data_IF_593932347179
#
_entry.id   IF_593932347179
#
_cell.length_a   1.000
_cell.length_b   1.000
_cell.length_c   1.000
_cell.angle_alpha   90.00
_cell.angle_beta   90.00
_cell.angle_gamma   90.00
#
_symmetry.space_group_name_H-M   'P 1'
#
loop_
_entity.id
_entity.type
_entity.pdbx_description
1 polymer ?
#
# COMPACT_ATOMS: atom_id res chain seq x y z
N UNK A 1 -2.20 19.96 -1.14
CA UNK A 1 -1.97 18.88 -1.17
C UNK A 1 -1.34 17.81 -2.12
N UNK A 2 -2.30 18.35 -3.17
CA UNK A 2 -2.07 17.87 -4.31
C UNK A 2 -0.27 17.84 -4.84
N UNK A 3 0.48 18.78 -4.61
CA UNK A 3 1.65 18.66 -4.69
C UNK A 3 2.79 17.56 -4.18
N UNK A 4 1.96 17.44 -2.71
CA UNK A 4 3.22 16.34 -2.31
C UNK A 4 2.86 14.91 -2.59
N UNK A 5 1.23 14.51 -3.16
CA UNK A 5 1.39 13.51 -3.53
C UNK A 5 1.77 13.13 -5.17
N UNK A 6 2.30 14.89 -6.15
CA UNK A 6 2.85 14.66 -6.88
C UNK A 6 4.61 14.14 -6.70
N UNK A 7 5.16 14.86 -5.33
CA UNK A 7 6.24 14.76 -5.17
C UNK A 7 6.36 13.52 -4.59
N UNK A 8 5.99 12.46 -3.84
CA UNK A 8 5.23 10.95 -3.53
C UNK A 8 5.94 10.49 -4.69
N UNK A 9 4.97 10.29 -5.61
CA UNK A 9 5.21 9.71 -7.02
C UNK A 9 6.39 9.56 -8.03
N UNK A 10 7.01 10.98 -7.53
CA UNK A 10 8.31 11.36 -8.27
C UNK A 10 9.05 10.26 -7.55
N UNK A 11 9.10 10.38 -6.10
CA UNK A 11 9.90 9.65 -5.13
C UNK A 11 9.73 8.13 -5.52
N UNK A 12 8.63 7.80 -5.43
CA UNK A 12 8.51 5.81 -5.79
C UNK A 12 8.49 5.54 -7.18
N UNK A 13 8.67 6.41 -7.62
CA UNK A 13 8.94 6.13 -9.39
C UNK A 13 10.62 5.80 -9.49
N UNK A 14 11.64 6.81 -8.62
CA UNK A 14 12.89 6.42 -8.62
C UNK A 14 13.27 5.41 -7.25
N UNK A 15 12.66 5.04 -6.65
CA UNK A 15 12.61 4.04 -5.77
C UNK A 15 13.49 2.49 -6.23
N UNK A 16 14.39 2.33 -5.83
CA UNK A 16 15.07 1.30 -6.44
C UNK A 16 14.09 0.06 -6.74
N UNK A 17 12.94 -0.38 -5.80
CA UNK A 17 12.26 -1.30 -5.66
C UNK A 17 10.61 -1.39 -6.32
N UNK A 18 11.06 -0.18 -7.52
CA UNK A 18 9.47 0.47 -8.07
C UNK A 18 10.08 0.39 -9.75
N UNK A 19 10.34 -1.19 -10.26
CA UNK A 19 10.99 -1.78 -11.17
C UNK A 19 9.31 -1.92 -12.86
N UNK A 20 9.89 -2.16 -13.56
CA UNK A 20 8.50 -2.33 -15.08
C UNK A 20 7.32 -3.29 -14.28
N UNK A 21 7.56 -3.89 -13.74
CA UNK A 21 6.55 -4.42 -12.97
C UNK A 21 5.49 -3.64 -12.34
N UNK A 22 5.65 -3.00 -11.71
CA UNK A 22 5.09 -1.92 -10.75
C UNK A 22 4.25 -0.73 -11.98
N UNK A 23 2.92 -0.14 -11.24
CA UNK A 23 2.35 1.07 -11.41
C UNK A 23 1.70 1.72 -10.55
N UNK A 24 1.43 3.01 -11.21
CA UNK A 24 1.00 3.96 -9.89
C UNK A 24 -0.47 4.75 -10.79
N UNK A 25 -2.00 4.93 -10.19
CA UNK A 25 -2.53 4.99 -9.99
C UNK A 25 -3.00 6.56 -8.93
N UNK A 26 -3.41 7.65 -9.81
CA UNK A 26 -3.76 8.65 -8.67
C UNK A 26 -4.90 9.16 -9.01
N UNK A 27 -5.58 9.45 -7.61
CA UNK A 27 -6.99 10.36 -7.61
C UNK A 27 -7.06 11.18 -6.69
N UNK A 28 -6.72 12.71 -6.93
CA UNK A 28 -6.13 13.85 -6.60
C UNK A 28 -4.85 13.44 -5.15
N UNK A 29 -5.66 13.11 -3.91
CA UNK A 29 -5.26 12.93 -2.63
C UNK A 29 -4.81 11.81 -2.13
N UNK A 30 -5.00 10.78 -3.08
CA UNK A 30 -5.17 9.12 -2.98
C UNK A 30 -3.95 8.80 -4.02
N UNK A 31 -3.38 7.59 -3.81
CA UNK A 31 -2.14 6.83 -4.41
C UNK A 31 -2.42 5.60 -4.94
N UNK A 32 -2.47 4.61 -5.67
CA UNK A 32 -2.77 3.45 -5.73
C UNK A 32 -1.50 2.80 -6.50
N UNK A 33 -0.42 1.71 -5.06
CA UNK A 33 0.38 1.37 -5.85
C UNK A 33 0.45 -0.19 -6.45
N UNK A 34 0.59 -0.65 -7.64
CA UNK A 34 0.10 -2.19 -7.77
C UNK A 34 1.22 -2.77 -8.82
N UNK A 35 1.73 -4.31 -8.15
CA UNK A 35 1.85 -5.26 -9.23
C UNK A 35 1.47 -5.53 -10.49
N UNK A 36 1.60 -5.54 -11.59
CA UNK A 36 0.82 -5.56 -12.87
C UNK A 36 0.22 -6.97 -12.76
N UNK A 37 1.17 -8.30 -11.98
CA UNK A 37 0.24 -9.40 -11.73
C UNK A 37 -0.56 -9.65 -10.65
N UNK A 38 -0.72 -8.60 -9.91
CA UNK A 38 -1.66 -8.73 -8.77
C UNK A 38 -3.48 -8.31 -9.20
N UNK A 39 -3.65 -8.95 -10.06
CA UNK A 39 -4.91 -8.67 -10.25
C UNK A 39 -5.70 -7.48 -10.63
N UNK A 40 -5.18 -6.32 -10.54
CA UNK A 40 -5.69 -5.17 -10.56
C UNK A 40 -6.21 -4.02 -11.69
N UNK A 41 -6.44 -5.35 -12.64
CA UNK A 41 -7.84 -4.90 -13.56
C UNK A 41 -9.20 -4.15 -12.91
N UNK A 42 -8.90 -2.59 -13.25
CA UNK A 42 -9.74 -1.67 -12.75
C UNK A 42 -10.36 -1.23 -11.46
N UNK A 43 -8.69 -1.03 -10.33
CA UNK A 43 -8.68 -0.47 -8.94
C UNK A 43 -9.11 -2.11 -8.21
N UNK A 44 -8.43 -2.84 -8.58
CA UNK A 44 -8.84 -4.68 -8.13
C UNK A 44 -7.92 -5.13 -7.34
N UNK A 45 -8.03 -6.46 -7.52
CA UNK A 45 -7.23 -7.35 -6.75
C UNK A 45 -5.84 -6.65 -5.61
N UNK A 46 -4.93 -6.63 -5.38
CA UNK A 46 -4.37 -6.29 -4.65
C UNK A 46 -3.34 -5.24 -4.96
N UNK A 47 -3.27 -4.27 -3.85
CA UNK A 47 -2.08 -2.79 -4.24
C UNK A 47 -1.79 -2.76 -2.15
N UNK A 48 -1.14 -1.63 -3.00
CA UNK A 48 -0.74 -0.50 -1.52
C UNK A 48 -1.41 0.71 -2.26
N UNK A 49 -1.97 1.42 -1.07
CA UNK A 49 -2.63 2.63 -1.04
C UNK A 49 -2.11 3.66 0.36
N UNK A 50 -2.34 4.95 -0.33
CA UNK A 50 -2.39 6.25 0.88
C UNK A 50 -2.91 7.31 0.26
N UNK A 51 -3.77 7.66 1.48
CA UNK A 51 -4.74 8.71 1.03
C UNK A 51 -4.83 9.81 2.35
N UNK A 52 -5.19 11.07 1.98
CA UNK A 52 -5.45 12.33 3.20
C UNK A 52 -6.72 12.82 2.68
N UNK A 53 -7.63 12.37 3.28
CA UNK A 53 -9.18 13.04 3.55
C UNK A 53 -9.18 14.21 3.80
N UNK A 54 -9.87 15.36 3.93
CA UNK A 54 -9.92 16.43 4.33
C UNK A 54 -10.43 16.78 5.68
N UNK A 55 -10.64 16.14 6.29
CA UNK A 55 -10.83 15.96 7.66
C UNK A 55 -9.73 15.11 9.30
N UNK A 56 -8.61 14.68 8.03
CA UNK A 56 -7.74 13.79 8.69
C UNK A 56 -6.57 14.15 8.83
N UNK A 57 -5.51 14.06 9.93
CA UNK A 57 -4.31 14.66 10.16
C UNK A 57 -3.52 13.79 10.17
N UNK A 58 -3.91 12.10 9.60
CA UNK A 58 -3.34 11.25 9.49
C UNK A 58 -3.50 10.23 8.33
N UNK A 59 -2.86 9.74 7.36
CA UNK A 59 -2.62 8.60 6.30
C UNK A 59 -2.59 7.28 6.80
N UNK A 60 -3.28 6.37 5.99
CA UNK A 60 -2.94 5.00 6.03
C UNK A 60 -1.77 4.99 4.79
N UNK A 61 -0.87 4.37 5.45
CA UNK A 61 -0.49 3.13 3.92
C UNK A 61 -0.61 1.78 4.21
N UNK A 62 -0.86 1.42 3.25
CA UNK A 62 -2.04 0.36 3.38
C UNK A 62 -1.59 -0.91 2.64
N UNK A 63 -1.71 -2.26 2.78
CA UNK A 63 -1.71 -3.74 1.69
C UNK A 63 -3.07 -3.79 1.59
N UNK A 64 -4.06 -3.80 0.72
CA UNK A 64 -5.16 -3.74 0.27
C UNK A 64 -5.11 -5.11 -0.51
N UNK A 65 -6.32 -6.17 -0.78
CA UNK A 65 -7.03 -7.00 -1.38
C UNK A 65 -8.51 -6.74 -0.80
N UNK A 66 -8.66 -6.80 -2.62
CA UNK A 66 -10.08 -6.31 -2.93
C UNK A 66 -10.72 -7.51 -3.23
N UNK A 67 -12.33 -7.39 -3.20
CA UNK A 67 -13.41 -8.45 -2.72
C UNK A 67 -12.94 -9.45 -3.64
N UNK A 68 -12.73 -9.11 -5.04
CA UNK A 68 -12.53 -9.95 -6.34
C UNK A 68 -11.16 -10.93 -6.54
N UNK A 69 -10.29 -10.41 -5.28
CA UNK A 69 -9.68 -11.63 -5.11
C UNK A 69 -9.81 -13.04 -4.96
N UNK A 70 -9.16 -13.93 -6.27
CA UNK A 70 -9.46 -15.58 -5.43
C UNK A 70 -9.29 -15.92 -4.46
N UNK A 71 -10.53 -16.64 -3.99
CA UNK A 71 -10.53 -16.93 -2.21
C UNK A 71 -9.96 -16.10 -1.64
N UNK A 72 -9.97 -14.75 -1.66
CA UNK A 72 -10.00 -13.66 -0.65
C UNK A 72 -8.99 -14.16 0.82
N UNK A 73 -10.77 -14.34 1.13
CA UNK A 73 -9.99 -14.79 2.69
C UNK A 73 -8.65 -15.96 3.11
N UNK A 74 -9.50 -16.76 2.45
CA UNK A 74 -7.80 -18.09 2.32
C UNK A 74 -6.65 -17.17 1.64
N UNK A 75 -6.56 -16.39 0.98
CA UNK A 75 -5.49 -15.29 0.75
C UNK A 75 -4.64 -14.45 1.56
N UNK A 76 -5.88 -14.06 2.43
CA UNK A 76 -5.52 -13.15 3.41
C UNK A 76 -5.11 -13.41 4.98
N UNK A 77 -6.08 -14.47 4.96
CA UNK A 77 -5.50 -15.09 6.29
C UNK A 77 -3.68 -16.10 6.29
N UNK A 78 -2.96 -16.72 4.63
CA UNK A 78 -1.91 -17.28 4.36
C UNK A 78 -1.16 -15.86 4.52
N UNK A 79 -1.34 -14.53 4.42
CA UNK A 79 -0.62 -13.54 3.99
C UNK A 79 -0.03 -13.24 5.28
N UNK A 80 -1.32 -12.89 6.43
CA UNK A 80 -1.39 -12.36 7.22
C UNK A 80 -0.33 -13.59 8.81
N UNK A 81 -0.23 -14.87 8.18
CA UNK A 81 0.49 -15.56 8.96
C UNK A 81 1.83 -15.75 8.76
N UNK A 82 2.07 -15.04 7.26
CA UNK A 82 3.97 -15.26 7.57
C UNK A 82 3.92 -13.22 7.60
N UNK A 83 3.28 -12.15 7.86
CA UNK A 83 3.83 -10.81 8.31
C UNK A 83 3.12 -10.41 9.47
N UNK A 84 2.37 -11.17 10.46
CA UNK A 84 1.87 -10.45 11.64
C UNK A 84 3.19 -10.31 13.07
N UNK A 85 3.78 -10.78 12.76
CA UNK A 85 5.16 -10.26 13.81
C UNK A 85 6.08 -9.22 13.30
N UNK A 86 5.76 -8.79 12.31
CA UNK A 86 6.32 -7.29 11.92
C UNK A 86 5.90 -6.52 12.75
N UNK A 87 6.82 -5.71 13.79
CA UNK A 87 7.02 -4.74 14.68
C UNK A 87 6.55 -3.29 13.58
N UNK A 88 5.76 -2.62 13.95
CA UNK A 88 5.36 -1.19 13.99
C UNK A 88 4.33 -1.00 12.52
N UNK A 89 3.72 -2.02 12.36
CA UNK A 89 2.52 -2.29 11.19
C UNK A 89 1.01 -2.61 12.29
N UNK A 90 -0.04 -2.28 12.08
CA UNK A 90 -1.75 -2.98 12.46
C UNK A 90 -1.83 -4.06 11.90
N UNK A 91 -2.38 -5.03 11.68
CA UNK A 91 -2.70 -6.38 11.02
C UNK A 91 -4.37 -6.76 10.94
N UNK A 92 -4.85 -7.24 9.69
CA UNK A 92 -6.40 -7.28 9.63
C UNK A 92 -7.33 -6.66 10.22
N UNK A 93 -6.97 -5.03 9.77
CA UNK A 93 -7.48 -3.86 10.41
C UNK A 93 -9.71 -4.46 10.17
N UNK A 94 -9.55 -4.97 8.91
CA UNK A 94 -10.67 -4.75 8.41
C UNK A 94 -10.59 -5.71 7.41
N UNK A 95 -11.88 -5.99 6.59
CA UNK A 95 -12.14 -6.78 5.99
C UNK A 95 -11.01 -6.70 4.36
N UNK A 96 -10.30 -6.03 4.44
CA UNK A 96 -9.90 -5.86 2.73
C UNK A 96 -8.66 -5.20 3.42
N UNK A 97 -7.99 -4.73 4.35
CA UNK A 97 -6.83 -4.11 4.82
C UNK A 97 -6.13 -5.16 5.42
N UNK A 98 -5.21 -5.77 4.71
CA UNK A 98 -4.00 -6.73 4.99
C UNK A 98 -3.08 -6.11 6.43
N UNK A 99 -2.47 -5.27 6.16
CA UNK A 99 -1.51 -4.41 7.01
C UNK A 99 -1.29 -3.07 6.93
N UNK A 100 -1.16 -2.22 7.55
CA UNK A 100 -1.13 -0.80 7.64
C UNK A 100 -0.52 -0.11 8.39
N UNK A 101 -0.26 1.11 8.26
CA UNK A 101 0.62 1.53 9.04
C UNK A 101 -0.04 3.20 9.07
N UNK A 102 -0.12 4.08 10.01
CA UNK A 102 -0.88 5.34 10.18
C UNK A 102 0.19 6.33 10.16
N UNK A 103 0.14 7.25 9.41
CA UNK A 103 1.30 8.18 9.31
C UNK A 103 0.68 9.65 9.26
N UNK A 104 1.12 10.34 10.54
CA UNK A 104 0.54 12.11 10.50
C UNK A 104 0.94 12.46 9.83
N UNK A 105 -0.04 13.29 9.10
CA UNK A 105 0.49 14.35 8.02
C UNK A 105 0.66 15.78 8.38
N UNK A 106 2.18 15.31 8.40
CA UNK A 106 3.08 16.46 8.01
C UNK A 106 3.72 17.20 6.91
N UNK A 107 3.39 18.30 6.13
CA UNK A 107 3.82 18.47 5.06
C UNK A 107 5.16 18.63 4.88
N UNK A 108 6.01 18.30 5.71
CA UNK A 108 7.79 18.47 5.87
C UNK A 108 8.29 17.17 5.36
N UNK A 109 7.63 15.68 6.24
CA UNK A 109 8.09 14.77 6.89
C UNK A 109 7.20 13.88 5.96
N UNK A 110 6.10 14.01 5.67
CA UNK A 110 5.02 13.39 5.45
C UNK A 110 5.48 12.47 3.98
N UNK A 111 6.48 13.11 3.08
CA UNK A 111 6.38 12.38 1.73
C UNK A 111 7.49 11.08 2.09
N UNK A 112 8.34 11.60 2.76
CA UNK A 112 9.59 11.00 3.33
C UNK A 112 9.55 9.47 4.29
N UNK A 113 8.44 9.56 5.44
CA UNK A 113 7.68 8.80 6.26
C UNK A 113 6.97 7.80 5.43
N UNK A 114 6.00 8.06 4.42
CA UNK A 114 5.13 7.31 3.34
C UNK A 114 6.15 6.64 2.58
N UNK A 115 7.01 6.77 1.67
CA UNK A 115 8.14 6.46 1.16
C UNK A 115 8.59 4.99 2.02
N UNK A 116 9.10 5.65 2.65
CA UNK A 116 9.80 5.07 4.44
C UNK A 116 8.87 3.46 4.41
N UNK A 117 7.83 3.87 4.30
CA UNK A 117 6.79 2.75 4.93
C UNK A 117 6.31 2.13 4.12
N UNK A 118 6.11 2.22 2.39
CA UNK A 118 6.12 1.73 1.70
C UNK A 118 7.02 0.54 1.03
N UNK A 119 8.72 0.99 0.81
CA UNK A 119 10.02 0.68 1.70
C UNK A 119 9.74 -0.19 2.44
N UNK A 120 9.32 0.09 3.60
CA UNK A 120 9.41 -1.15 4.83
C UNK A 120 8.39 -2.02 4.37
N UNK A 121 7.22 -2.03 3.66
CA UNK A 121 6.48 -3.11 3.46
C UNK A 121 6.56 -3.86 2.10
N UNK A 122 7.92 -3.57 1.42
CA UNK A 122 8.62 -4.54 0.60
C UNK A 122 8.86 -6.11 0.79
N UNK A 123 8.81 -6.24 1.99
CA UNK A 123 8.76 -8.17 2.61
C UNK A 123 7.66 -8.41 2.34
N UNK A 124 6.31 -8.12 2.66
CA UNK A 124 5.36 -8.63 1.69
C UNK A 124 5.72 -9.46 0.04
N UNK A 125 6.03 -8.54 -0.54
CA UNK A 125 5.82 -8.59 -1.86
C UNK A 125 6.07 -10.08 -2.57
N UNK A 126 7.10 -10.62 -1.54
CA UNK A 126 7.11 -12.56 -2.05
C UNK A 126 5.92 -13.17 -1.49
N UNK A 127 5.42 -12.80 -0.72
CA UNK A 127 4.58 -13.32 0.39
C UNK A 127 2.85 -13.06 -0.49
N UNK A 128 3.34 -12.27 -0.77
CA UNK A 128 1.72 -11.58 -1.92
C UNK A 128 2.09 -12.76 -3.11
N UNK A 129 3.07 -12.63 -3.96
CA UNK A 129 3.51 -13.24 -4.93
C UNK A 129 3.15 -14.70 -5.04
N UNK A 130 3.66 -15.52 -3.51
CA UNK A 130 3.33 -16.56 -3.30
C UNK A 130 2.31 -16.99 -3.46
N UNK A 131 1.25 -16.46 -2.19
CA UNK A 131 -0.17 -16.86 -2.00
C UNK A 131 -1.05 -16.62 -2.72
N UNK A 132 -0.71 -15.63 -4.85
CA UNK A 132 -2.27 -15.36 -5.42
C UNK A 132 -1.62 -16.28 -6.12
#
# INVERSE_FOLDING_TARGET
>A
MEKLFDKLIEKIKNSEWFTSEWDIYRNGNYIHVFKKNWLDENHKGVHFETYVNDNNKDSPVVLHAEGDVPNRDEFVQKVLEEVRDKEGFEFGVNNYTIMQKIIPVNKESFVEEVLKTLEDMQFVVDVVDKNL
#
